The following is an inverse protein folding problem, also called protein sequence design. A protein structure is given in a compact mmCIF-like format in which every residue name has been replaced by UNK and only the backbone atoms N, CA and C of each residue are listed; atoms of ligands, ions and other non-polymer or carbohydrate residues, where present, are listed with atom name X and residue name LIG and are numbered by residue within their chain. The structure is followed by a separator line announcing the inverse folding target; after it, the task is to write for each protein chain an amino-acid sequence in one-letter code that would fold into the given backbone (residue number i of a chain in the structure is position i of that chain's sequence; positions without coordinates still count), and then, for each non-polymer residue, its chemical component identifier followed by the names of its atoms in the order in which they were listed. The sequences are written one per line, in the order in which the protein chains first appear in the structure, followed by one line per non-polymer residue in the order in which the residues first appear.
data_IF_630096449025
#
_entry.id   IF_630096449025
#
_cell.length_a   1.000
_cell.length_b   1.000
_cell.length_c   1.000
_cell.angle_alpha   90.00
_cell.angle_beta   90.00
_cell.angle_gamma   90.00
#
_symmetry.space_group_name_H-M   'P 1'
#
loop_
_entity.id
_entity.type
_entity.pdbx_description
1 polymer ?
#
# COMPACT_ATOMS: atom_id res chain seq x y z
N UNK A 1 20.91 -1.45 14.91
CA UNK A 1 20.00 -2.60 14.30
C UNK A 1 18.76 -0.98 13.91
N UNK A 2 18.77 -1.13 12.68
CA UNK A 2 17.51 0.04 13.02
C UNK A 2 15.72 -0.89 13.41
N UNK A 3 15.07 0.07 13.74
CA UNK A 3 13.74 -0.73 14.46
C UNK A 3 12.55 0.79 13.73
N UNK A 4 13.42 0.79 12.22
CA UNK A 4 12.10 2.07 11.58
C UNK A 4 10.86 1.15 11.39
N UNK A 5 10.01 1.14 11.47
CA UNK A 5 8.31 0.65 11.13
C UNK A 5 8.20 0.24 9.71
N UNK A 6 7.67 -0.84 9.14
CA UNK A 6 7.86 -0.65 7.88
C UNK A 6 6.83 0.16 6.83
N UNK A 7 6.95 0.36 5.87
CA UNK A 7 6.31 2.02 5.07
C UNK A 7 4.96 1.43 4.72
N UNK A 8 4.06 2.30 5.11
CA UNK A 8 2.54 1.95 4.75
C UNK A 8 2.16 1.40 3.90
N UNK A 9 0.98 0.29 3.38
CA UNK A 9 0.84 -0.37 2.09
C UNK A 9 0.30 1.06 1.23
N UNK A 10 0.84 0.83 -0.17
CA UNK A 10 0.69 1.80 -1.42
C UNK A 10 1.66 2.11 -2.13
N UNK A 11 1.40 2.78 -2.99
CA UNK A 11 1.94 3.41 -3.60
C UNK A 11 3.26 3.44 -3.59
N UNK A 12 4.33 3.70 -4.10
CA UNK A 12 6.07 4.72 -3.62
C UNK A 12 6.48 4.66 -5.12
N UNK A 13 7.79 5.80 -5.01
CA UNK A 13 8.24 5.52 -6.07
C UNK A 13 9.91 5.22 -5.18
N UNK A 14 10.83 5.20 -6.33
CA UNK A 14 12.09 5.64 -6.00
C UNK A 14 12.75 6.94 -6.92
N UNK A 15 13.36 8.18 -6.64
CA UNK A 15 13.40 9.30 -7.02
C UNK A 15 14.45 9.57 -6.33
N UNK A 16 15.53 10.61 -6.58
CA UNK A 16 16.64 10.93 -6.23
C UNK A 16 17.40 10.77 -4.76
N UNK A 17 17.60 9.05 -4.92
CA UNK A 17 18.19 8.33 -3.97
C UNK A 17 17.31 7.91 -3.15
N UNK A 18 15.77 8.55 -2.89
CA UNK A 18 15.16 8.07 -1.85
C UNK A 18 13.44 7.72 -2.36
N UNK A 19 13.16 6.89 -0.97
CA UNK A 19 11.46 7.01 -1.54
C UNK A 19 10.56 7.18 -0.90
N UNK A 20 9.73 7.52 -2.11
CA UNK A 20 8.69 8.55 -1.82
C UNK A 20 7.35 8.07 -1.75
N UNK A 21 6.32 8.14 -0.99
CA UNK A 21 5.07 8.22 -1.22
C UNK A 21 4.49 8.83 -2.59
N UNK A 22 3.41 8.23 -3.14
CA UNK A 22 2.84 8.14 -4.45
C UNK A 22 1.84 7.75 -5.08
N UNK A 23 1.07 9.13 -6.00
CA UNK A 23 0.17 8.57 -6.37
C UNK A 23 -0.12 8.94 -8.04
N UNK A 24 -0.66 8.02 -8.91
CA UNK A 24 -0.16 8.39 -10.66
C UNK A 24 -1.71 9.49 -10.72
N UNK A 25 -1.14 10.20 -11.56
CA UNK A 25 -1.83 11.14 -12.06
C UNK A 25 -2.67 11.19 -13.19
N UNK A 26 -3.79 11.39 -13.49
CA UNK A 26 -4.68 10.93 -14.45
C UNK A 26 -4.41 10.92 -15.84
N UNK A 27 -4.68 10.31 -16.62
CA UNK A 27 -5.28 9.78 -17.80
C UNK A 27 -4.62 11.17 -18.70
N UNK A 28 -3.23 9.93 -19.89
CA UNK A 28 -2.81 8.46 -19.52
C UNK A 28 -2.00 8.79 -17.94
N UNK A 29 -1.85 7.89 -17.47
CA UNK A 29 -1.12 7.96 -16.58
C UNK A 29 0.77 8.18 -16.60
N UNK A 30 0.85 8.87 -17.40
CA UNK A 30 2.57 9.35 -17.40
C UNK A 30 3.08 10.04 -16.60
N UNK A 31 2.37 10.52 -15.65
CA UNK A 31 3.16 11.14 -14.75
C UNK A 31 2.93 10.61 -13.01
N UNK A 32 3.80 10.89 -11.90
CA UNK A 32 3.29 10.06 -10.79
C UNK A 32 3.42 11.72 -9.88
N UNK A 33 2.81 11.55 -8.97
CA UNK A 33 2.69 13.31 -7.93
C UNK A 33 3.59 12.32 -6.74
N UNK A 34 4.90 12.90 -6.01
CA UNK A 34 5.26 12.28 -5.00
C UNK A 34 4.83 13.65 -3.88
N UNK A 35 4.75 13.05 -2.63
CA UNK A 35 4.38 13.78 -1.13
C UNK A 35 5.40 13.94 -0.17
N UNK A 36 5.44 15.00 0.41
CA UNK A 36 6.28 15.51 1.42
C UNK A 36 5.72 15.81 2.76
N UNK A 37 6.71 16.29 3.55
CA UNK A 37 6.05 16.83 5.17
C UNK A 37 6.75 18.08 4.73
N UNK A 38 7.42 18.37 3.85
CA UNK A 38 8.16 19.55 4.09
C UNK A 38 8.46 19.75 2.42
N UNK A 39 9.10 21.25 2.07
CA UNK A 39 8.98 21.98 1.00
C UNK A 39 10.40 21.24 0.96
N UNK A 40 10.17 20.21 -0.22
CA UNK A 40 12.16 19.65 -0.50
C UNK A 40 12.76 20.47 -1.40
N UNK A 41 11.88 21.01 -2.15
CA UNK A 41 12.57 21.99 -3.36
C UNK A 41 11.63 22.86 -3.60
N UNK A 42 11.40 23.67 -4.39
CA UNK A 42 10.82 25.20 -4.88
C UNK A 42 10.08 24.06 -5.89
N UNK A 43 10.04 23.40 -6.55
CA UNK A 43 9.04 22.99 -6.96
C UNK A 43 7.93 22.39 -6.50
N UNK A 44 7.97 21.82 -5.12
CA UNK A 44 7.14 21.10 -4.17
C UNK A 44 5.71 22.26 -4.16
N UNK A 45 4.75 22.08 -4.44
CA UNK A 45 3.68 23.34 -4.12
C UNK A 45 2.91 22.36 -2.96
N UNK A 46 2.24 23.38 -1.91
CA UNK A 46 1.66 22.72 -0.99
C UNK A 46 0.09 22.00 -1.40
N UNK A 47 -0.66 21.25 -0.81
CA UNK A 47 -1.49 20.63 -1.12
C UNK A 47 -2.64 21.08 -0.38
N UNK A 48 -3.85 20.84 -0.62
CA UNK A 48 -4.81 20.86 0.08
C UNK A 48 -5.04 20.54 1.47
N UNK A 49 -4.31 19.65 1.47
CA UNK A 49 -4.26 18.98 2.81
C UNK A 49 -2.90 18.97 4.02
N UNK A 50 -2.28 20.25 3.21
CA UNK A 50 -1.16 20.48 4.09
C UNK A 50 0.29 20.20 3.73
N UNK A 51 0.17 18.67 2.64
CA UNK A 51 1.19 18.30 2.93
C UNK A 51 2.16 19.30 0.88
N UNK A 52 3.54 18.82 0.67
CA UNK A 52 3.88 18.88 -0.21
C UNK A 52 3.69 18.24 -1.35
N UNK A 53 4.07 18.38 -2.44
CA UNK A 53 3.75 17.60 -3.72
C UNK A 53 4.41 18.26 -4.84
N UNK A 54 4.95 17.50 -5.39
CA UNK A 54 5.61 17.71 -6.67
C UNK A 54 5.45 16.46 -8.10
N UNK A 55 4.89 16.85 -9.04
CA UNK A 55 4.71 15.67 -10.24
C UNK A 55 5.71 15.95 -10.96
N UNK A 56 6.41 14.75 -11.29
CA UNK A 56 7.14 13.93 -12.30
C UNK A 56 7.03 12.82 -12.96
N UNK A 57 7.58 13.45 -14.43
CA UNK A 57 7.48 12.22 -15.06
C UNK A 57 7.60 10.87 -15.13
N UNK A 58 6.76 9.88 -15.36
CA UNK A 58 7.04 8.43 -14.86
C UNK A 58 8.10 7.65 -15.43
N UNK A 59 9.07 8.42 -16.86
CA UNK A 59 10.20 7.91 -17.12
C UNK A 59 11.41 8.34 -15.94
N UNK A 60 11.31 9.14 -15.08
CA UNK A 60 12.26 9.72 -14.08
C UNK A 60 12.67 8.97 -12.99
N UNK A 61 10.92 8.06 -12.51
CA UNK A 61 10.68 7.57 -11.30
C UNK A 61 10.76 5.76 -11.56
N UNK A 62 10.98 5.17 -10.14
CA UNK A 62 10.89 3.91 -10.20
C UNK A 62 9.65 3.37 -9.45
N UNK A 63 8.86 2.73 -10.28
CA UNK A 63 7.28 2.72 -9.31
C UNK A 63 7.07 1.62 -9.07
N UNK A 64 6.87 1.39 -7.50
CA UNK A 64 6.27 0.48 -6.98
C UNK A 64 5.60 0.32 -5.79
N UNK A 65 4.74 -0.77 -5.74
CA UNK A 65 3.91 -0.87 -4.62
C UNK A 65 4.45 -2.06 -3.64
N UNK A 66 3.80 -1.61 -2.62
CA UNK A 66 3.91 -2.28 -1.30
C UNK A 66 2.31 -2.81 -0.90
N UNK A 67 2.70 -4.02 -0.32
CA UNK A 67 1.15 -4.78 0.39
C UNK A 67 1.86 -5.60 1.30
N UNK A 68 0.84 -5.50 2.51
CA UNK A 68 1.33 -6.60 3.54
C UNK A 68 0.72 -7.84 3.64
N UNK A 69 0.95 -8.76 4.12
CA UNK A 69 0.18 -10.05 3.86
C UNK A 69 0.11 -10.75 5.19
N UNK A 70 -0.53 -11.68 5.59
CA UNK A 70 -0.65 -12.64 7.21
C UNK A 70 -1.16 -13.65 6.57
N UNK A 71 -0.85 -14.63 8.16
CA UNK A 71 -2.46 -16.13 7.93
C UNK A 71 -2.62 -15.82 8.88
N UNK A 72 -3.45 -16.17 9.15
CA UNK A 72 -4.95 -16.14 10.02
C UNK A 72 -5.95 -17.16 9.94
N UNK A 73 -5.37 -18.63 10.69
CA UNK A 73 -6.65 -19.31 10.58
C UNK A 73 -6.39 -20.35 9.74
N UNK A 74 -4.80 -20.24 9.03
CA UNK A 74 -3.86 -21.15 8.23
C UNK A 74 -4.54 -20.60 7.34
N UNK A 75 -5.20 -19.31 6.81
CA UNK A 75 -5.44 -18.62 5.95
C UNK A 75 -4.64 -17.65 5.19
N UNK A 76 -4.34 -17.17 3.87
CA UNK A 76 -3.74 -15.91 3.68
C UNK A 76 -4.77 -15.25 3.39
N UNK A 77 -4.18 -14.12 3.73
CA UNK A 77 -5.17 -12.55 3.99
C UNK A 77 -4.36 -11.36 3.34
N UNK A 78 -4.89 -10.28 2.91
CA UNK A 78 -3.77 -9.28 2.78
C UNK A 78 -4.14 -8.02 4.06
N UNK A 79 -3.60 -7.53 4.69
CA UNK A 79 -3.78 -6.43 5.73
C UNK A 79 -4.02 -5.44 5.32
N UNK A 80 -5.06 -4.40 5.65
CA UNK A 80 -5.37 -3.22 5.11
C UNK A 80 -5.10 -2.22 6.04
N UNK A 81 -4.75 -2.27 6.96
CA UNK A 81 -4.22 -1.25 7.74
C UNK A 81 -4.54 -2.16 9.15
N UNK A 82 -4.99 -1.21 10.00
CA UNK A 82 -5.31 -1.32 11.66
C UNK A 82 -6.86 -0.29 11.29
N UNK A 83 -7.37 -1.33 13.08
CA UNK A 83 -8.89 -1.03 13.35
C UNK A 83 -8.73 0.02 14.36
N UNK A 84 -9.41 0.73 14.76
CA UNK A 84 -9.65 1.45 16.01
C UNK A 84 -8.55 1.05 17.28
N UNK A 85 -9.14 -0.46 17.67
CA UNK A 85 -8.74 -1.22 18.75
C UNK A 85 -7.42 -1.48 18.44
N UNK A 86 -6.51 -1.48 17.22
CA UNK A 86 -5.49 -2.10 17.05
C UNK A 86 -5.06 -3.45 16.34
N UNK A 87 -6.40 -3.94 16.08
CA UNK A 87 -6.07 -4.86 15.29
C UNK A 87 -5.78 -4.70 14.00
N UNK A 88 -5.37 -5.59 13.26
CA UNK A 88 -5.23 -5.73 11.90
C UNK A 88 -6.71 -5.89 11.65
N UNK A 89 -6.69 -5.45 10.32
CA UNK A 89 -7.82 -5.32 9.47
C UNK A 89 -7.47 -6.23 8.44
N UNK A 90 -8.20 -7.16 7.39
CA UNK A 90 -8.12 -8.38 7.18
C UNK A 90 -8.78 -8.78 5.92
N UNK A 91 -7.96 -8.70 4.50
CA UNK A 91 -8.78 -8.66 3.31
C UNK A 91 -8.99 -10.07 2.63
N UNK A 92 -9.63 -10.86 2.59
CA UNK A 92 -9.68 -12.47 2.07
C UNK A 92 -9.02 -12.06 0.72
N UNK A 93 -8.48 -12.93 0.64
CA UNK A 93 -7.44 -13.45 -0.54
C UNK A 93 -8.58 -14.48 -1.98
N UNK A 94 -8.92 -15.51 -0.66
CA UNK A 94 -9.85 -16.70 -1.42
C UNK A 94 -11.07 -16.22 -2.25
N UNK A 95 -11.86 -17.01 -2.56
CA UNK A 95 -12.81 -16.95 -3.38
C UNK A 95 -14.04 -17.96 -2.80
N UNK A 96 -13.89 -18.72 -1.67
CA UNK A 96 -14.53 -19.50 -1.07
C UNK A 96 -15.54 -18.98 -0.39
N UNK A 97 -16.89 -18.43 -0.59
CA UNK A 97 -17.88 -17.99 0.28
C UNK A 97 -17.95 -19.10 1.43
N UNK A 98 -17.96 -19.84 1.62
CA UNK A 98 -18.03 -20.86 2.44
C UNK A 98 -17.47 -20.93 3.45
N UNK A 99 -15.71 -20.73 3.32
CA UNK A 99 -14.98 -20.95 3.93
C UNK A 99 -14.58 -19.31 4.59
N UNK A 100 -15.10 -18.16 3.60
CA UNK A 100 -15.25 -16.72 4.46
C UNK A 100 -16.46 -16.39 5.46
N UNK A 101 -17.37 -17.74 5.16
CA UNK A 101 -18.27 -17.52 6.30
C UNK A 101 -17.57 -18.32 7.44
N UNK A 102 -17.01 -19.58 7.52
CA UNK A 102 -16.21 -20.56 8.51
C UNK A 102 -15.50 -19.50 9.22
N UNK A 103 -14.52 -18.44 8.58
CA UNK A 103 -13.58 -17.45 9.36
C UNK A 103 -14.77 -16.79 10.06
N UNK A 104 -15.74 -16.31 9.63
CA UNK A 104 -16.64 -15.38 10.44
C UNK A 104 -16.35 -14.19 10.15
N UNK A 105 -16.02 -13.95 8.50
CA UNK A 105 -15.63 -12.91 7.83
C UNK A 105 -17.11 -12.24 7.29
N UNK A 106 -16.80 -10.50 7.36
CA UNK A 106 -17.84 -9.84 7.29
C UNK A 106 -17.71 -9.49 5.61
N UNK A 107 -19.26 -9.79 4.64
CA UNK A 107 -19.03 -9.85 3.29
C UNK A 107 -19.31 -7.95 3.13
N UNK A 108 -17.98 -7.60 2.92
CA UNK A 108 -17.94 -5.94 1.94
C UNK A 108 -18.88 -5.45 1.01
N UNK A 109 -18.73 -6.58 0.02
CA UNK A 109 -19.43 -6.35 -1.42
C UNK A 109 -19.74 -7.78 -2.29
N UNK A 110 -19.91 -7.92 -3.10
CA UNK A 110 -20.13 -9.01 -3.58
C UNK A 110 -18.92 -9.72 -4.21
N UNK A 111 -18.58 -10.54 -3.43
CA UNK A 111 -17.04 -10.95 -3.64
C UNK A 111 -16.35 -10.54 -2.83
N UNK A 112 -16.46 -9.57 -2.07
CA UNK A 112 -15.16 -9.23 -1.38
C UNK A 112 -15.49 -9.29 0.66
N UNK A 113 -14.87 -9.88 1.15
CA UNK A 113 -15.38 -10.22 2.67
C UNK A 113 -13.43 -9.70 3.22
N UNK A 114 -13.98 -9.32 4.19
CA UNK A 114 -13.38 -8.66 5.45
C UNK A 114 -13.60 -9.03 6.76
N UNK A 115 -12.60 -9.34 7.52
CA UNK A 115 -12.33 -8.99 8.76
C UNK A 115 -11.04 -8.71 9.58
N UNK A 116 -11.05 -9.17 11.09
CA UNK A 116 -10.03 -8.12 12.03
C UNK A 116 -9.75 -9.56 12.83
N UNK A 117 -8.45 -8.98 13.14
CA UNK A 117 -7.55 -9.75 13.99
C UNK A 117 -6.41 -9.23 15.34
N UNK A 118 -6.24 -10.05 15.92
CA UNK A 118 -5.26 -9.10 16.94
C UNK A 118 -3.91 -9.88 16.18
N UNK A 119 -2.80 -8.79 16.29
CA UNK A 119 -1.65 -8.80 15.84
C UNK A 119 -1.18 -10.20 15.90
N UNK A 120 -1.88 -10.48 17.65
CA UNK A 120 -0.92 -12.02 18.14
C UNK A 120 -2.19 -12.88 17.86
N UNK A 121 -3.06 -13.38 16.99
CA UNK A 121 -3.25 -14.11 16.29
C UNK A 121 -3.07 -14.48 15.01
N UNK A 122 -2.35 -13.76 14.05
CA UNK A 122 -1.73 -13.71 12.98
C UNK A 122 -0.26 -14.22 13.32
N UNK A 123 0.28 -14.86 11.90
CA UNK A 123 1.62 -15.18 11.71
C UNK A 123 1.87 -14.82 10.33
N UNK A 124 3.39 -15.33 9.83
CA UNK A 124 3.68 -14.68 8.49
C UNK A 124 3.70 -13.39 8.39
N UNK A 125 3.49 -12.55 8.82
CA UNK A 125 3.33 -11.16 8.77
C UNK A 125 4.34 -10.84 7.84
N UNK A 126 4.58 -10.38 6.65
CA UNK A 126 5.42 -10.10 5.96
C UNK A 126 4.79 -8.72 4.58
N UNK A 127 5.56 -7.92 4.30
CA UNK A 127 5.42 -6.95 3.43
C UNK A 127 6.02 -7.09 1.86
N UNK A 128 5.15 -7.17 1.17
CA UNK A 128 6.26 -7.38 0.00
C UNK A 128 5.86 -6.13 -1.14
N UNK A 129 7.30 -6.46 -2.14
CA UNK A 129 7.72 -5.33 -2.71
C UNK A 129 7.16 -5.46 -4.44
N UNK A 130 6.17 -5.31 -4.87
CA UNK A 130 5.79 -4.91 -6.30
C UNK A 130 6.20 -4.18 -7.37
N UNK A 131 6.83 -4.72 -8.09
CA UNK A 131 8.09 -3.45 -9.11
C UNK A 131 6.63 -3.38 -10.44
N UNK A 132 6.63 -1.80 -10.04
CA UNK A 132 5.48 -1.39 -11.52
C UNK A 132 6.12 -1.16 -12.74
N UNK A 133 5.62 -1.48 -14.09
CA UNK A 133 5.93 -0.91 -15.23
C UNK A 133 7.02 0.97 -15.16
N UNK A 134 8.38 0.82 -15.46
CA UNK A 134 8.48 2.03 -14.97
C UNK A 134 9.04 2.72 -16.22
N UNK A 135 8.71 3.71 -17.08
CA UNK A 135 8.48 4.72 -17.87
C UNK A 135 9.96 4.54 -18.47
N UNK A 136 11.33 4.67 -17.55
CA UNK A 136 12.89 4.52 -17.90
C UNK A 136 12.75 2.92 -18.37
N UNK A 137 12.34 1.82 -18.37
CA UNK A 137 12.29 0.84 -18.67
C UNK A 137 11.56 0.72 -20.24
N UNK A 138 12.19 0.87 -21.01
CA UNK A 138 11.53 0.26 -22.36
C UNK A 138 12.09 -0.98 -22.54
N UNK A 139 10.70 -1.78 -22.82
CA UNK A 139 10.44 -3.24 -22.90
C UNK A 139 11.10 -3.32 -23.94
#
# INVERSE_FOLDING_TARGET
MSTEPPLPDGLYVEWAGRTWEATTVARPPESVKVFADTQVDPQFSQTLTGRWARTLPRSEVWLFRLATYCRWQDVRFRVEGTTSTGELRLGYLGRDETEARRLGLTKAQPGVYVGAAPRTAVTDLQQERTELASGATTG
#
